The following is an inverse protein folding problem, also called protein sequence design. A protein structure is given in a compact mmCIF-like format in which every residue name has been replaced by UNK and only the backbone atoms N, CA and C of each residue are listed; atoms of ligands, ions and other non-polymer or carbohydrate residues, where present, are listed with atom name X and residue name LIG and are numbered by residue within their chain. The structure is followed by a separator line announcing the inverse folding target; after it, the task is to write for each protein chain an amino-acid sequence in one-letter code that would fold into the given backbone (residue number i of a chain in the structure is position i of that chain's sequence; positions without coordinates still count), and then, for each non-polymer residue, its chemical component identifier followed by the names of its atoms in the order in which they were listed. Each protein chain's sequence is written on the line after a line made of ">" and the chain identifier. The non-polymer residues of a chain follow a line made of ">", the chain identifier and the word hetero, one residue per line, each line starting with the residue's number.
data_IF_087264593782
#
_entry.id   IF_087264593782
#
_cell.length_a   1.000
_cell.length_b   1.000
_cell.length_c   1.000
_cell.angle_alpha   90.00
_cell.angle_beta   90.00
_cell.angle_gamma   90.00
#
_symmetry.space_group_name_H-M   'P 1'
#
loop_
_entity.id
_entity.type
_entity.pdbx_description
1 polymer ?
#
# COMPACT_ATOMS: atom_id res chain seq x y z
N UNK A 1 -16.91 8.58 5.86
CA UNK A 1 -15.36 8.48 5.28
C UNK A 1 -14.85 9.45 6.06
N UNK A 2 -13.49 8.73 6.64
CA UNK A 2 -12.20 9.09 7.45
C UNK A 2 -11.75 9.81 6.25
N UNK A 3 -11.41 11.00 6.68
CA UNK A 3 -10.43 12.30 5.78
C UNK A 3 -9.19 12.24 6.92
N UNK A 4 -8.38 11.53 5.88
CA UNK A 4 -6.48 12.22 6.77
C UNK A 4 -6.04 13.26 5.84
N UNK A 5 -5.91 13.86 6.39
CA UNK A 5 -4.84 15.18 5.72
C UNK A 5 -3.31 14.90 6.03
N UNK A 6 -2.71 15.52 5.08
CA UNK A 6 -1.05 15.51 5.11
C UNK A 6 -1.10 17.26 6.14
N UNK A 7 0.11 16.89 6.84
CA UNK A 7 0.46 18.03 7.38
C UNK A 7 1.03 19.10 6.36
N UNK A 8 0.92 20.40 5.74
CA UNK A 8 1.22 21.41 5.27
C UNK A 8 2.72 21.57 4.91
N UNK A 9 3.55 21.19 6.05
CA UNK A 9 4.67 21.32 5.64
C UNK A 9 5.67 20.05 5.08
N UNK A 10 4.58 18.76 4.72
CA UNK A 10 5.64 17.93 3.76
C UNK A 10 5.58 18.33 2.91
N UNK A 11 6.70 18.27 2.19
CA UNK A 11 6.52 18.39 0.43
C UNK A 11 6.28 17.39 -0.19
N UNK A 12 5.36 17.76 -0.89
CA UNK A 12 4.18 16.48 -2.00
C UNK A 12 5.36 16.06 -2.97
N UNK A 13 6.22 16.38 -3.67
CA UNK A 13 7.19 15.65 -4.64
C UNK A 13 7.59 14.72 -3.69
N UNK A 14 8.34 15.20 -2.98
CA UNK A 14 9.35 13.72 -2.29
C UNK A 14 8.31 13.01 -1.84
N UNK A 15 7.04 13.06 -1.14
CA UNK A 15 6.27 12.25 -0.94
C UNK A 15 5.62 11.30 -1.64
N UNK A 16 5.44 11.79 -2.87
CA UNK A 16 4.70 11.08 -3.88
C UNK A 16 6.01 10.35 -4.27
N UNK A 17 7.21 10.23 -4.09
CA UNK A 17 8.49 9.29 -4.48
C UNK A 17 8.38 7.64 -3.64
N UNK A 18 8.18 8.88 -2.31
CA UNK A 18 7.88 7.52 -0.89
C UNK A 18 6.41 6.29 -1.07
N UNK A 19 5.43 7.01 -1.78
CA UNK A 19 4.09 6.77 -1.89
C UNK A 19 4.97 5.93 -3.27
N UNK A 20 5.35 6.12 -4.28
CA UNK A 20 5.31 5.76 -5.31
C UNK A 20 6.28 4.18 -5.12
N UNK A 21 7.18 4.24 -4.22
CA UNK A 21 7.88 3.06 -3.90
C UNK A 21 6.93 2.47 -3.00
N UNK A 22 6.53 2.76 -1.83
CA UNK A 22 5.76 1.54 -1.56
C UNK A 22 4.80 0.92 -2.19
N UNK A 23 4.02 1.47 -3.73
CA UNK A 23 3.28 0.62 -4.44
C UNK A 23 4.29 0.05 -5.69
N UNK A 24 4.91 0.29 -5.90
CA UNK A 24 6.38 -0.26 -6.88
C UNK A 24 7.06 -0.81 -6.64
N UNK A 25 7.87 -1.04 -5.05
CA UNK A 25 9.39 -1.65 -4.56
C UNK A 25 10.37 -0.45 -5.73
N UNK A 26 10.26 0.10 -6.31
CA UNK A 26 11.01 1.04 -7.10
C UNK A 26 11.63 2.89 -6.30
N UNK A 27 13.04 2.94 -6.81
CA UNK A 27 13.31 4.24 -6.15
C UNK A 27 13.42 4.84 -8.00
N UNK A 28 13.50 5.95 -8.28
CA UNK A 28 13.70 6.66 -9.28
C UNK A 28 15.21 7.26 -8.70
N UNK A 29 16.47 6.91 -9.04
CA UNK A 29 17.93 7.55 -8.49
C UNK A 29 18.36 8.53 -9.05
N UNK A 30 17.95 8.91 -10.28
CA UNK A 30 17.94 10.23 -10.93
C UNK A 30 17.44 11.97 -10.22
N UNK A 31 16.84 11.39 -9.18
CA UNK A 31 16.29 12.55 -8.88
C UNK A 31 16.77 13.22 -7.90
N UNK A 32 16.23 15.12 -8.31
CA UNK A 32 17.07 16.01 -7.39
C UNK A 32 16.84 16.21 -5.92
N UNK A 33 16.12 15.33 -4.96
CA UNK A 33 15.30 15.34 -4.30
C UNK A 33 15.81 13.84 -2.98
N UNK A 34 16.66 13.51 -3.41
CA UNK A 34 16.76 12.28 -2.63
C UNK A 34 16.93 12.37 -1.23
N UNK A 35 17.15 13.28 -0.87
CA UNK A 35 17.65 13.75 0.75
C UNK A 35 16.44 14.10 1.24
N UNK A 36 15.52 14.69 0.60
CA UNK A 36 13.99 14.91 1.15
C UNK A 36 12.91 13.65 1.23
N UNK A 37 13.77 12.58 0.47
CA UNK A 37 12.57 11.61 0.33
C UNK A 37 13.68 10.13 1.40
N UNK A 38 14.41 10.54 1.78
CA UNK A 38 14.88 10.13 2.90
C UNK A 38 14.19 10.10 4.21
N UNK A 39 14.47 11.61 4.32
CA UNK A 39 13.89 12.26 5.37
C UNK A 39 11.91 11.67 5.72
N UNK A 40 11.51 11.91 4.47
CA UNK A 40 9.85 11.26 4.65
C UNK A 40 9.99 9.63 4.81
N UNK A 41 11.42 8.97 4.32
CA UNK A 41 10.79 7.79 4.72
C UNK A 41 11.87 7.40 5.82
N UNK A 42 12.60 7.77 6.65
CA UNK A 42 13.00 8.39 8.25
C UNK A 42 11.25 8.38 8.73
N UNK A 43 10.99 9.34 8.86
CA UNK A 43 9.63 9.66 9.50
C UNK A 43 9.10 8.31 9.17
N UNK A 44 8.49 8.11 8.12
CA UNK A 44 7.38 6.86 7.51
C UNK A 44 7.78 5.52 8.29
N UNK A 45 9.24 5.44 8.45
CA UNK A 45 9.79 4.02 9.46
C UNK A 45 9.76 2.86 7.77
N UNK A 46 9.75 3.73 6.48
CA UNK A 46 10.27 2.90 5.30
C UNK A 46 11.75 2.59 5.19
N UNK A 47 12.03 2.11 6.23
CA UNK A 47 13.50 1.61 6.17
C UNK A 47 14.50 1.38 4.75
N UNK A 48 13.83 0.27 4.23
CA UNK A 48 14.29 -0.14 2.99
C UNK A 48 14.65 1.02 1.60
N UNK A 49 13.56 2.20 1.87
CA UNK A 49 13.76 2.84 1.03
C UNK A 49 14.63 4.26 1.48
N UNK A 50 14.85 4.65 2.98
CA UNK A 50 15.77 4.95 3.32
C UNK A 50 17.56 4.42 3.33
N UNK A 51 17.60 3.50 3.07
CA UNK A 51 19.01 2.45 2.83
C UNK A 51 18.85 2.58 1.25
N UNK A 52 17.78 2.66 0.64
CA UNK A 52 18.18 2.81 -0.89
C UNK A 52 18.67 3.84 -1.37
N UNK A 53 18.30 4.77 -1.13
CA UNK A 53 18.80 6.14 -0.95
C UNK A 53 20.22 6.60 -0.75
N UNK A 54 20.77 5.96 0.63
CA UNK A 54 22.08 5.82 1.17
C UNK A 54 22.92 5.06 -0.01
N UNK A 55 22.12 4.36 -0.54
CA UNK A 55 22.80 3.46 -1.43
C UNK A 55 23.48 4.43 -2.77
N UNK A 56 22.13 4.87 -3.09
CA UNK A 56 22.70 5.81 -4.92
C UNK A 56 23.73 7.22 -4.38
N UNK A 57 23.35 7.68 -3.10
CA UNK A 57 23.98 8.89 -2.52
C UNK A 57 26.07 8.56 -2.59
N UNK A 58 25.98 7.45 -1.43
CA UNK A 58 27.15 6.28 -1.87
C UNK A 58 27.82 5.92 -3.04
N UNK A 59 26.88 5.72 -4.40
CA UNK A 59 27.31 5.18 -5.66
C UNK A 59 27.46 4.07 -5.09
N UNK A 60 26.73 2.87 -4.56
CA UNK A 60 26.41 1.64 -4.09
C UNK A 60 25.05 1.15 -4.71
N UNK A 61 24.35 1.72 -5.41
CA UNK A 61 23.09 1.55 -6.39
C UNK A 61 23.43 -0.02 -6.44
N UNK A 62 24.11 -0.83 -7.07
CA UNK A 62 24.22 -2.04 -6.95
C UNK A 62 23.74 -3.29 -6.13
N UNK A 63 23.62 -2.59 -4.84
CA UNK A 63 22.94 -3.23 -3.51
C UNK A 63 21.79 -3.25 -4.04
N UNK A 64 20.51 -2.02 -4.47
CA UNK A 64 19.47 -2.11 -4.10
C UNK A 64 18.69 -2.92 -4.35
N UNK A 65 19.27 -3.65 -5.44
CA UNK A 65 18.53 -4.86 -6.25
C UNK A 65 17.83 -6.05 -5.18
N UNK A 66 18.94 -6.46 -4.30
CA UNK A 66 18.44 -7.26 -3.04
C UNK A 66 17.49 -7.13 -1.66
N UNK A 67 17.81 -5.32 -1.96
CA UNK A 67 16.65 -4.39 -1.00
C UNK A 67 15.63 -4.63 -1.52
N UNK A 68 14.97 -4.44 -3.00
CA UNK A 68 13.75 -4.68 -3.85
C UNK A 68 13.32 -5.65 -3.85
N UNK A 69 13.91 -6.74 -4.09
CA UNK A 69 13.69 -8.69 -3.87
C UNK A 69 13.50 -8.95 -2.38
N UNK A 70 13.53 -8.42 -1.35
CA UNK A 70 13.66 -7.90 -0.04
C UNK A 70 12.23 -7.57 0.46
N UNK A 71 11.87 -6.75 0.10
CA UNK A 71 10.79 -5.51 0.27
C UNK A 71 9.62 -6.26 -1.11
N UNK A 72 9.50 -6.76 -1.87
CA UNK A 72 8.58 -7.59 -2.67
C UNK A 72 7.94 -8.65 -1.55
N UNK A 73 9.12 -9.24 -1.01
CA UNK A 73 9.36 -10.91 -0.42
C UNK A 73 8.09 -10.39 0.99
N UNK A 74 8.76 -9.54 1.09
CA UNK A 74 7.63 -8.91 2.68
C UNK A 74 6.57 -8.64 3.13
N UNK A 75 5.89 -7.26 1.76
CA UNK A 75 5.09 -6.98 1.21
C UNK A 75 4.04 -8.33 0.84
N UNK A 76 4.25 -9.00 0.35
CA UNK A 76 3.43 -10.49 -0.09
C UNK A 76 3.16 -11.17 1.44
N UNK A 77 4.29 -10.79 2.31
CA UNK A 77 3.54 -11.95 3.26
C UNK A 77 2.96 -10.93 4.21
N UNK A 78 3.13 -9.89 3.86
CA UNK A 78 2.11 -9.11 4.80
C UNK A 78 0.54 -9.09 4.45
N UNK A 79 0.26 -8.91 2.97
CA UNK A 79 -0.62 -8.87 2.83
C UNK A 79 -1.82 -10.27 2.64
N UNK A 80 -0.88 -11.94 2.53
CA UNK A 80 -1.19 -12.68 3.49
C UNK A 80 -1.56 -12.57 4.51
N UNK A 81 -0.94 -12.17 5.23
CA UNK A 81 -1.43 -11.82 6.78
C UNK A 81 -2.29 -11.10 7.13
N UNK A 82 -2.72 -10.00 6.44
CA UNK A 82 -4.02 -8.97 6.72
C UNK A 82 -5.07 -10.01 6.20
N UNK A 83 -4.79 -11.11 5.16
CA UNK A 83 -6.11 -11.64 4.50
C UNK A 83 -6.40 -12.63 5.31
N UNK A 84 -5.38 -13.21 6.25
CA UNK A 84 -5.67 -14.60 7.56
C UNK A 84 -5.99 -13.90 8.76
N UNK A 85 -5.21 -12.64 8.95
CA UNK A 85 -6.99 -12.37 9.79
C UNK A 85 -7.86 -11.07 10.14
N UNK A 86 -7.74 -11.15 9.06
CA UNK A 86 -8.70 -9.75 8.75
C UNK A 86 -8.28 -8.81 9.35
N UNK A 87 -6.79 -8.14 9.50
CA UNK A 87 -6.35 -7.28 9.94
C UNK A 87 -6.88 -5.48 8.69
N UNK A 88 -7.04 -4.81 8.87
CA UNK A 88 -7.57 -3.81 7.97
C UNK A 88 -8.62 -4.25 6.90
N UNK A 89 -9.39 -5.27 7.22
CA UNK A 89 -10.77 -5.24 6.67
C UNK A 89 -11.68 -4.70 6.59
N UNK A 90 -12.65 -4.10 5.39
CA UNK A 90 -13.02 -2.71 5.43
C UNK A 90 -14.24 -3.39 5.03
N UNK A 91 -14.95 -4.30 4.70
CA UNK A 91 -16.38 -5.57 4.21
C UNK A 91 -16.04 -6.47 5.05
N UNK A 92 -17.11 -7.22 5.02
CA UNK A 92 -17.42 -7.90 5.57
C UNK A 92 -18.41 -8.84 4.53
N UNK A 93 -18.63 -10.24 4.25
CA UNK A 93 -19.22 -11.45 3.33
C UNK A 93 -19.77 -11.68 4.38
N UNK A 94 -21.22 -11.68 4.51
CA UNK A 94 -22.16 -12.27 5.62
C UNK A 94 -22.99 -13.63 4.10
N UNK A 95 -22.39 -15.07 4.80
CA UNK A 95 -22.49 -16.26 3.96
C UNK A 95 -23.42 -16.83 4.79
N UNK A 96 -24.44 -18.05 4.13
CA UNK A 96 -25.25 -18.62 4.75
C UNK A 96 -24.45 -19.44 6.22
N UNK A 97 -23.35 -19.94 5.84
CA UNK A 97 -22.32 -20.89 6.82
C UNK A 97 -21.33 -19.72 7.71
N UNK A 98 -21.42 -18.19 7.75
CA UNK A 98 -19.93 -17.61 8.34
C UNK A 98 -20.40 -16.14 7.52
N UNK A 99 -18.98 -15.57 8.24
CA UNK A 99 -18.58 -14.59 8.06
C UNK A 99 -16.89 -14.49 7.22
N UNK A 100 -16.84 -13.75 6.12
CA UNK A 100 -15.80 -13.62 5.50
C UNK A 100 -15.20 -12.16 5.38
N UNK A 101 -14.26 -11.90 6.10
CA UNK A 101 -13.61 -10.28 6.17
C UNK A 101 -12.41 -10.40 5.43
N UNK A 102 -12.64 -9.31 4.05
CA UNK A 102 -12.12 -9.09 3.24
C UNK A 102 -11.80 -7.38 3.18
N UNK A 103 -10.67 -7.05 1.96
CA UNK A 103 -9.95 -5.73 1.74
C UNK A 103 -10.70 -5.41 0.24
N UNK A 104 -11.75 -4.15 0.37
CA UNK A 104 -11.98 -3.72 -1.16
C UNK A 104 -11.34 -3.36 -2.23
N UNK A 105 -9.81 -2.86 -1.79
CA UNK A 105 -8.83 -2.51 -2.83
C UNK A 105 -8.38 -3.54 -3.25
N UNK A 106 -8.25 -5.27 -2.33
CA UNK A 106 -7.79 -5.98 -3.13
C UNK A 106 -9.09 -6.79 -3.65
N UNK A 107 -10.35 -6.85 -3.39
CA UNK A 107 -11.05 -7.76 -4.52
C UNK A 107 -11.31 -6.78 -5.69
N UNK A 108 -11.31 -5.42 -5.67
CA UNK A 108 -11.38 -4.53 -6.63
C UNK A 108 -10.12 -4.39 -7.77
N UNK A 109 -9.38 -4.83 -7.37
CA UNK A 109 -8.04 -5.06 -8.44
C UNK A 109 -8.45 -6.54 -9.28
N UNK A 110 -8.59 -7.27 -8.85
CA UNK A 110 -8.68 -8.47 -8.95
C UNK A 110 -10.27 -9.25 -9.70
N UNK A 111 -11.33 -8.75 -9.56
CA UNK A 111 -12.47 -9.16 -9.83
C UNK A 111 -13.47 -7.84 -10.75
N UNK A 112 -14.22 -8.09 -11.59
CA UNK A 112 -14.66 -6.98 -12.34
C UNK A 112 -15.90 -6.37 -11.91
N UNK A 113 -16.22 -7.86 -11.09
CA UNK A 113 -17.64 -7.93 -10.40
C UNK A 113 -17.91 -6.93 -9.55
N UNK A 114 -16.35 -7.70 -8.44
CA UNK A 114 -16.34 -6.49 -7.28
C UNK A 114 -15.85 -5.22 -7.41
N UNK A 115 -15.12 -4.89 -8.44
CA UNK A 115 -14.62 -3.46 -8.84
C UNK A 115 -16.29 -2.51 -9.34
N UNK A 116 -16.89 -3.48 -10.14
CA UNK A 116 -18.34 -2.25 -10.10
C UNK A 116 -19.07 -2.23 -8.72
N UNK A 117 -19.46 -3.59 -7.87
CA UNK A 117 -20.00 -3.19 -6.67
C UNK A 117 -19.45 -2.10 -5.61
N UNK A 118 -17.77 -1.94 -5.60
CA UNK A 118 -17.64 -1.36 -4.40
C UNK A 118 -16.79 -0.28 -5.41
N UNK A 119 -16.63 0.39 -6.31
CA UNK A 119 -16.60 1.61 -7.42
C UNK A 119 -18.00 2.20 -7.35
N UNK A 120 -18.51 3.07 -7.12
CA UNK A 120 -19.13 4.18 -7.20
C UNK A 120 -20.81 4.21 -6.59
N UNK A 121 -21.72 4.16 -7.10
CA UNK A 121 -22.75 4.37 -6.66
C UNK A 121 -23.29 3.43 -5.63
N UNK A 122 -22.99 2.19 -5.69
CA UNK A 122 -23.45 1.02 -5.30
C UNK A 122 -23.58 0.88 -3.45
N UNK A 123 -24.85 0.57 -2.92
CA UNK A 123 -24.67 0.47 -1.48
C UNK A 123 -23.82 -0.32 -1.13
N UNK A 124 -23.23 -1.21 -1.49
CA UNK A 124 -21.79 -1.69 -0.87
C UNK A 124 -20.90 -1.32 -1.17
N UNK A 125 -20.66 0.03 -1.98
CA UNK A 125 -19.07 1.29 -1.80
C UNK A 125 -19.57 1.33 -0.36
N UNK A 126 -20.27 1.93 0.47
CA UNK A 126 -20.41 2.78 1.28
C UNK A 126 -20.87 1.82 2.66
N UNK A 127 -21.42 0.46 2.91
CA UNK A 127 -21.68 -0.37 3.91
C UNK A 127 -20.22 -1.16 4.05
N UNK A 128 -20.23 -2.02 5.35
CA UNK A 128 -19.28 -2.33 6.37
C UNK A 128 -19.68 -4.03 5.86
N UNK A 129 -20.69 -4.41 5.69
CA UNK A 129 -21.11 -5.46 5.48
C UNK A 129 -22.23 -6.07 4.16
N UNK A 130 -21.98 -7.21 3.31
CA UNK A 130 -22.82 -7.54 1.83
C UNK A 130 -22.87 -8.61 2.62
N UNK A 131 -24.51 -9.13 2.22
CA UNK A 131 -24.95 -10.54 2.51
C UNK A 131 -25.03 -10.68 0.95
N UNK A 132 -24.23 -12.14 0.93
CA UNK A 132 -24.43 -13.12 -0.24
C UNK A 132 -25.11 -14.40 0.34
N UNK A 133 -26.04 -14.66 -0.89
CA UNK A 133 -26.87 -15.89 -0.74
C UNK A 133 -25.71 -16.63 -1.89
N UNK A 134 -25.35 -17.77 -1.50
CA UNK A 134 -24.75 -18.82 -2.73
C UNK A 134 -25.61 -20.01 -2.92
#
# INVERSE_FOLDING_TARGET
>A
MTVVSMDGLIQEEPFQAVLQYLYTGSLDEGRGDLMQVATIAELLEVFDLRMMVANVLNRESFMNQEITKAFHVRRANRIKECLSKGTFADVVFCLDDGYLPAHKPLLISSCDWMAAMFRGSFMESYIKEVSVRV
#
